data_IF_301095483263
#
_entry.id   IF_301095483263
#
_cell.length_a   1.000
_cell.length_b   1.000
_cell.length_c   1.000
_cell.angle_alpha   90.00
_cell.angle_beta   90.00
_cell.angle_gamma   90.00
#
_symmetry.space_group_name_H-M   'P 1'
#
loop_
_entity.id
_entity.type
_entity.pdbx_description
1 polymer ?
#
# COMPACT_ATOMS: atom_id res chain seq x y z
N UNK A 1 12.80 -23.17 -27.57
CA UNK A 1 12.00 -22.25 -26.98
C UNK A 1 10.65 -22.72 -26.27
N UNK A 2 10.35 -22.52 -25.37
CA UNK A 2 9.23 -22.75 -24.06
C UNK A 2 8.15 -21.86 -24.67
N UNK A 3 7.21 -22.37 -25.65
CA UNK A 3 6.34 -21.55 -25.91
C UNK A 3 4.94 -21.41 -24.19
N UNK A 4 5.24 -20.16 -24.13
CA UNK A 4 4.72 -18.77 -23.26
C UNK A 4 2.99 -19.00 -23.88
N UNK A 5 2.37 -19.77 -23.67
CA UNK A 5 0.79 -20.19 -23.98
C UNK A 5 0.59 -18.75 -23.41
N UNK A 6 -0.85 -18.14 -23.77
CA UNK A 6 -1.35 -16.62 -23.47
C UNK A 6 -1.51 -16.88 -22.25
N UNK A 7 -1.31 -15.83 -21.22
CA UNK A 7 -1.89 -15.22 -19.67
C UNK A 7 -3.43 -15.66 -19.78
N UNK A 8 -3.73 -16.73 -19.45
CA UNK A 8 -5.24 -16.78 -19.06
C UNK A 8 -6.21 -15.65 -18.36
N UNK A 9 -6.45 -15.02 -18.86
CA UNK A 9 -7.65 -13.57 -18.77
C UNK A 9 -7.94 -14.08 -17.30
N UNK A 10 -7.38 -13.64 -16.88
CA UNK A 10 -7.62 -12.82 -14.68
C UNK A 10 -9.18 -12.06 -15.05
N UNK A 11 -10.13 -13.11 -14.72
CA UNK A 11 -11.24 -12.16 -14.48
C UNK A 11 -11.13 -11.39 -13.41
N UNK A 12 -10.13 -10.87 -12.80
CA UNK A 12 -10.17 -10.42 -11.63
C UNK A 12 -10.59 -8.52 -11.33
N UNK A 13 -10.88 -7.92 -12.71
CA UNK A 13 -11.05 -6.90 -12.80
C UNK A 13 -12.84 -6.23 -12.97
N UNK A 14 -13.52 -7.01 -13.55
CA UNK A 14 -14.94 -6.41 -13.98
C UNK A 14 -15.68 -6.34 -13.71
N UNK A 15 -16.01 -5.64 -12.34
CA UNK A 15 -17.20 -5.84 -11.40
C UNK A 15 -17.70 -5.83 -10.15
N UNK A 16 -16.82 -5.30 -9.20
CA UNK A 16 -16.28 -5.47 -8.25
C UNK A 16 -16.97 -4.21 -7.03
N UNK A 17 -18.59 -3.56 -6.96
CA UNK A 17 -18.63 -2.68 -6.66
C UNK A 17 -20.10 -3.22 -5.53
N UNK A 18 -19.60 -2.44 -4.43
CA UNK A 18 -21.27 -2.35 -3.77
C UNK A 18 -21.81 -3.92 -2.76
N UNK A 19 -20.75 -4.13 -1.96
CA UNK A 19 -21.40 -4.60 -0.53
C UNK A 19 -20.78 -3.97 1.14
N UNK A 20 -21.63 -3.66 1.80
CA UNK A 20 -21.35 -2.77 2.99
C UNK A 20 -20.72 -4.46 3.54
N UNK A 21 -19.46 -4.22 3.83
CA UNK A 21 -18.85 -5.46 4.41
C UNK A 21 -18.66 -5.36 6.38
N UNK A 22 -19.09 -5.94 6.68
CA UNK A 22 -19.11 -5.93 8.66
C UNK A 22 -17.88 -6.07 8.29
N UNK A 23 -16.78 -6.65 7.59
CA UNK A 23 -15.40 -6.61 7.95
C UNK A 23 -14.82 -5.53 8.52
N UNK A 24 -15.22 -4.45 7.76
CA UNK A 24 -14.56 -3.02 7.94
C UNK A 24 -14.33 -2.71 9.25
N UNK A 25 -15.65 -2.97 9.65
CA UNK A 25 -15.99 -2.18 11.41
C UNK A 25 -15.47 -2.98 12.28
N UNK A 26 -15.49 -4.65 12.19
CA UNK A 26 -14.71 -5.89 12.66
C UNK A 26 -13.05 -5.23 12.87
N UNK A 27 -12.77 -5.11 11.96
CA UNK A 27 -10.88 -4.67 11.89
C UNK A 27 -10.75 -3.50 12.09
N UNK A 28 -11.78 -1.76 11.86
CA UNK A 28 -11.70 -0.75 12.86
C UNK A 28 -11.57 -0.88 14.36
N UNK A 29 -12.47 -1.40 14.97
CA UNK A 29 -12.38 -2.11 16.59
C UNK A 29 -11.42 -3.01 17.26
N UNK A 30 -10.99 -3.75 16.20
CA UNK A 30 -9.72 -4.61 16.68
C UNK A 30 -8.27 -3.92 16.46
N UNK A 31 -7.99 -2.75 15.35
CA UNK A 31 -7.26 -1.56 15.66
C UNK A 31 -7.37 -0.66 16.57
N UNK A 32 -8.64 -0.43 17.45
CA UNK A 32 -8.68 0.42 18.20
C UNK A 32 -8.63 -0.18 19.55
N UNK A 33 -8.66 -1.09 19.62
CA UNK A 33 -8.32 -2.15 21.00
C UNK A 33 -7.22 -2.40 21.19
N UNK A 34 -6.30 -2.49 19.71
CA UNK A 34 -4.79 -2.54 19.95
C UNK A 34 -4.56 -1.19 20.37
N UNK A 35 -4.67 0.10 19.95
CA UNK A 35 -4.31 1.03 20.57
C UNK A 35 -4.58 1.86 21.95
N UNK A 36 -5.66 1.29 22.39
CA UNK A 36 -6.23 1.44 23.84
C UNK A 36 -5.33 0.91 24.77
N UNK A 37 -4.65 -0.57 24.53
CA UNK A 37 -4.08 -0.81 25.16
C UNK A 37 -2.41 -0.47 25.32
N UNK A 38 -2.18 1.03 24.48
CA UNK A 38 -1.22 1.83 24.91
C UNK A 38 -1.51 3.00 25.34
N UNK A 39 -2.46 3.21 25.54
CA UNK A 39 -3.10 4.53 25.80
C UNK A 39 -3.19 4.81 27.88
N UNK A 40 -2.92 5.56 28.10
CA UNK A 40 -3.60 6.26 29.53
C UNK A 40 -4.98 5.74 30.02
N UNK A 41 -5.04 4.93 31.42
CA UNK A 41 -6.79 4.05 31.51
C UNK A 41 -7.56 5.10 31.51
N UNK A 42 -7.55 6.20 32.11
CA UNK A 42 -8.74 6.78 31.32
C UNK A 42 -9.09 6.74 30.11
N UNK A 43 -8.02 7.19 29.13
CA UNK A 43 -8.45 7.20 27.62
C UNK A 43 -8.63 5.95 27.04
N UNK A 44 -8.27 4.87 27.34
CA UNK A 44 -8.43 3.74 27.13
C UNK A 44 -9.80 3.29 27.69
N UNK A 45 -9.96 3.60 28.54
CA UNK A 45 -11.43 2.98 29.10
C UNK A 45 -12.17 4.21 28.19
N UNK A 46 -12.42 5.28 27.64
CA UNK A 46 -13.23 5.95 27.08
C UNK A 46 -13.26 5.37 25.44
N UNK A 47 -12.30 5.25 24.86
CA UNK A 47 -12.05 4.25 23.55
C UNK A 47 -13.05 2.79 23.51
N UNK A 48 -12.83 2.10 24.51
CA UNK A 48 -13.85 0.86 24.89
C UNK A 48 -14.94 1.44 25.31
N UNK A 49 -15.50 2.64 25.85
CA UNK A 49 -16.86 3.04 26.30
C UNK A 49 -17.47 3.40 24.78
N UNK A 50 -16.53 4.29 24.06
CA UNK A 50 -17.46 4.83 22.81
C UNK A 50 -17.51 3.37 22.19
N UNK A 51 -16.37 2.22 22.07
CA UNK A 51 -16.62 1.00 20.93
C UNK A 51 -17.84 0.27 21.28
N UNK A 52 -18.13 0.38 22.85
CA UNK A 52 -19.56 -0.13 23.58
C UNK A 52 -20.61 0.08 22.70
N UNK A 53 -20.46 1.55 22.84
CA UNK A 53 -21.60 2.45 22.43
C UNK A 53 -21.98 2.73 20.74
N UNK A 54 -21.33 1.95 20.50
CA UNK A 54 -20.94 1.79 18.79
C UNK A 54 -20.60 3.21 18.29
N UNK A 55 -20.55 3.93 18.73
CA UNK A 55 -19.41 5.67 18.78
C UNK A 55 -18.10 5.27 17.95
N UNK A 56 -18.00 4.17 16.59
CA UNK A 56 -16.93 4.18 15.99
C UNK A 56 -15.76 5.30 15.25
N UNK A 57 -16.71 6.33 14.98
CA UNK A 57 -15.94 7.54 14.49
C UNK A 57 -15.23 8.56 15.61
N UNK A 58 -16.35 8.47 16.44
CA UNK A 58 -15.64 9.22 17.79
C UNK A 58 -13.92 8.53 18.64
N UNK A 59 -14.24 7.17 18.40
CA UNK A 59 -13.64 6.32 18.81
C UNK A 59 -12.18 6.51 18.02
N UNK A 60 -12.42 6.87 17.02
CA UNK A 60 -11.43 6.75 15.98
C UNK A 60 -10.47 8.30 16.06
N UNK A 61 -11.38 9.17 16.39
CA UNK A 61 -10.85 10.74 16.62
C UNK A 61 -10.54 10.70 18.16
N UNK A 62 -10.94 10.15 18.57
CA UNK A 62 -10.20 10.22 20.35
C UNK A 62 -8.93 9.13 20.47
N UNK A 63 -8.37 8.72 19.98
CA UNK A 63 -7.73 7.51 20.17
C UNK A 63 -6.57 8.04 19.00
N UNK A 64 -7.00 8.76 18.10
CA UNK A 64 -5.79 9.43 17.22
C UNK A 64 -5.10 11.16 17.81
N UNK A 65 -6.10 11.27 18.33
CA UNK A 65 -5.80 12.66 18.72
C UNK A 65 -4.66 12.19 20.03
N UNK A 66 -5.30 11.67 21.14
CA UNK A 66 -4.63 11.06 22.29
C UNK A 66 -3.03 10.46 21.58
N UNK A 67 -2.96 9.66 20.63
CA UNK A 67 -1.92 9.09 20.23
C UNK A 67 -0.66 10.19 19.77
N UNK A 68 -1.57 11.17 19.07
CA UNK A 68 -0.71 12.40 18.68
C UNK A 68 0.21 13.27 19.61
N UNK A 69 -1.18 13.49 20.92
CA UNK A 69 -0.51 14.04 22.00
C UNK A 69 0.27 13.38 23.10
N UNK A 70 0.20 12.28 23.03
CA UNK A 70 1.16 11.73 23.80
C UNK A 70 2.84 11.16 23.04
N UNK A 71 2.89 11.99 22.27
CA UNK A 71 4.21 11.88 21.21
C UNK A 71 5.77 11.66 21.83
N UNK A 72 6.11 11.67 22.91
CA UNK A 72 7.02 11.21 23.94
C UNK A 72 7.54 10.37 24.85
N UNK A 73 6.14 9.77 24.95
CA UNK A 73 6.30 8.49 25.87
C UNK A 73 5.96 7.14 25.67
N UNK A 74 5.39 6.70 24.00
CA UNK A 74 5.45 5.46 23.93
C UNK A 74 6.73 4.33 23.87
N UNK A 75 6.57 3.90 24.80
CA UNK A 75 7.72 2.89 24.68
C UNK A 75 7.19 1.31 24.19
N UNK A 76 7.98 1.15 22.89
CA UNK A 76 7.76 0.23 21.92
C UNK A 76 7.76 -0.93 22.71
N UNK A 77 5.88 -1.53 22.42
CA UNK A 77 5.42 -2.59 22.59
C UNK A 77 5.72 -3.48 22.20
N UNK A 78 5.88 -4.83 22.57
CA UNK A 78 6.34 -6.32 21.78
C UNK A 78 4.76 -6.70 21.15
N UNK A 79 4.78 -6.58 20.63
CA UNK A 79 3.67 -7.23 19.43
C UNK A 79 3.68 -9.31 20.04
N UNK A 80 2.52 -9.41 20.79
CA UNK A 80 2.61 -10.60 20.84
C UNK A 80 2.28 -11.56 19.56
N UNK A 81 3.25 -12.69 19.56
CA UNK A 81 3.93 -13.16 18.25
C UNK A 81 2.51 -14.76 17.55
N UNK A 82 1.74 -14.43 18.97
CA UNK A 82 0.67 -15.72 18.42
C UNK A 82 -0.46 -15.02 17.97
N UNK A 83 -0.60 -15.77 17.22
CA UNK A 83 -2.16 -15.60 16.17
C UNK A 83 -3.00 -16.07 16.87
N UNK A 84 -4.34 -15.23 17.69
CA UNK A 84 -5.30 -15.09 18.11
C UNK A 84 -6.49 -15.59 16.64
N UNK A 85 -6.88 -17.21 17.04
CA UNK A 85 -7.49 -17.96 16.06
C UNK A 85 -8.82 -17.52 16.18
N UNK A 86 -9.57 -17.01 15.11
CA UNK A 86 -11.01 -17.01 14.72
C UNK A 86 -11.82 -17.64 15.35
N UNK A 87 -12.52 -17.71 16.96
CA UNK A 87 -13.13 -18.57 17.20
C UNK A 87 -14.34 -18.68 16.29
N UNK A 88 -14.50 -18.22 15.44
CA UNK A 88 -16.23 -18.73 14.92
C UNK A 88 -15.61 -19.27 13.01
N UNK A 89 -14.35 -19.59 13.21
CA UNK A 89 -13.75 -20.08 11.99
C UNK A 89 -14.63 -21.41 11.44
N UNK A 90 -14.34 -21.33 9.92
CA UNK A 90 -14.56 -22.39 9.52
C UNK A 90 -14.37 -23.65 10.15
N UNK A 91 -15.44 -24.91 9.79
CA UNK A 91 -14.41 -26.31 10.62
C UNK A 91 -13.25 -26.88 9.63
N UNK A 92 -13.47 -26.35 8.37
CA UNK A 92 -12.26 -26.51 7.21
C UNK A 92 -10.85 -26.35 7.72
N UNK A 93 -10.99 -25.02 8.32
CA UNK A 93 -9.39 -24.55 8.67
C UNK A 93 -8.64 -25.02 9.67
N UNK A 94 -9.52 -25.90 10.67
CA UNK A 94 -8.45 -26.25 12.08
C UNK A 94 -7.78 -27.87 11.40
N UNK A 95 -8.19 -28.19 9.71
CA UNK A 95 -6.72 -28.84 9.31
C UNK A 95 -5.72 -27.99 8.02
N UNK A 96 -6.57 -26.53 7.92
CA UNK A 96 -5.38 -26.26 7.11
C UNK A 96 -3.81 -25.85 7.84
N UNK A 97 -2.74 -26.24 7.22
CA UNK A 97 -1.38 -25.94 7.66
C UNK A 97 -1.30 -24.92 7.55
N UNK A 98 -2.21 -23.60 7.01
CA UNK A 98 -2.03 -21.83 6.83
C UNK A 98 -3.14 -21.49 7.94
N UNK A 99 -3.60 -22.49 9.15
CA UNK A 99 -4.27 -21.79 9.72
C UNK A 99 -3.91 -21.00 11.14
N UNK A 100 -2.15 -21.30 11.10
CA UNK A 100 -1.32 -20.76 11.84
C UNK A 100 -0.68 -19.07 11.60
N UNK A 101 -1.03 -18.94 10.01
CA UNK A 101 -0.67 -17.98 9.43
C UNK A 101 -2.04 -16.91 9.28
N UNK A 102 -3.24 -17.34 9.07
CA UNK A 102 -4.07 -16.48 8.28
C UNK A 102 -5.06 -16.61 9.95
N UNK A 103 -4.70 -16.87 10.61
CA UNK A 103 -6.18 -17.12 11.63
C UNK A 103 -7.35 -17.62 11.82
N UNK A 104 -7.87 -18.27 10.41
CA UNK A 104 -8.98 -18.77 9.98
C UNK A 104 -9.91 -17.80 10.02
N UNK A 105 -11.12 -17.90 9.11
CA UNK A 105 -11.46 -17.45 8.59
C UNK A 105 -13.13 -18.05 8.46
N UNK A 106 -14.48 -17.13 8.76
CA UNK A 106 -15.30 -17.77 9.23
C UNK A 106 -16.04 -18.23 8.33
N UNK A 107 -16.05 -17.58 6.65
CA UNK A 107 -16.25 -18.63 5.72
C UNK A 107 -15.28 -19.44 4.88
N UNK A 108 -14.12 -19.76 5.83
CA UNK A 108 -12.62 -20.01 5.19
C UNK A 108 -11.74 -19.74 4.04
N UNK A 109 -12.03 -20.82 3.15
CA UNK A 109 -11.37 -20.89 2.08
C UNK A 109 -11.91 -20.30 1.22
N UNK A 110 -13.57 -20.54 1.16
CA UNK A 110 -14.61 -20.70 0.10
C UNK A 110 -14.26 -19.38 -0.58
N UNK A 111 -14.54 -19.33 -1.81
CA UNK A 111 -14.33 -18.33 -3.13
C UNK A 111 -16.29 -18.24 -3.26
N UNK A 112 -16.72 -17.17 -2.82
CA UNK A 112 -18.03 -16.48 -3.14
C UNK A 112 -18.10 -17.12 -4.82
N UNK A 113 -17.07 -17.38 -5.84
CA UNK A 113 -17.62 -17.32 -7.16
C UNK A 113 -16.88 -18.76 -7.62
N UNK A 114 -16.78 -19.42 -6.44
CA UNK A 114 -16.05 -20.78 -6.94
C UNK A 114 -16.76 -21.42 -8.21
N UNK A 115 -16.38 -21.88 -9.39
CA UNK A 115 -17.19 -22.50 -10.15
C UNK A 115 -16.74 -23.93 -10.56
N UNK A 116 -15.62 -24.56 -9.57
CA UNK A 116 -14.75 -25.77 -9.36
C UNK A 116 -14.11 -26.35 -10.47
N UNK A 117 -13.73 -25.20 -11.29
CA UNK A 117 -13.04 -25.63 -12.61
C UNK A 117 -11.50 -25.22 -12.00
N UNK A 118 -10.99 -26.08 -10.71
CA UNK A 118 -10.11 -26.03 -10.23
C UNK A 118 -8.66 -25.80 -10.96
N UNK A 119 -8.62 -26.45 -12.05
CA UNK A 119 -7.41 -26.50 -13.34
C UNK A 119 -6.93 -25.26 -14.14
N UNK A 120 -8.01 -24.69 -13.91
CA UNK A 120 -7.97 -23.42 -14.80
C UNK A 120 -8.39 -21.50 -13.93
N UNK A 121 -9.00 -21.83 -12.87
CA UNK A 121 -9.27 -21.13 -11.97
C UNK A 121 -7.77 -20.15 -11.96
N UNK A 122 -8.17 -18.64 -11.69
CA UNK A 122 -7.61 -17.53 -11.24
C UNK A 122 -7.03 -17.63 -10.30
N UNK A 123 -7.98 -18.66 -8.59
CA UNK A 123 -8.11 -18.01 -7.49
C UNK A 123 -7.03 -18.83 -6.73
N UNK A 124 -6.36 -18.50 -5.56
CA UNK A 124 -5.30 -19.23 -5.06
C UNK A 124 -6.42 -19.77 -4.01
N UNK A 125 -6.94 -20.84 -3.80
CA UNK A 125 -7.14 -21.87 -2.54
C UNK A 125 -6.94 -23.08 -2.41
N UNK A 126 -7.38 -24.12 -1.30
CA UNK A 126 -6.84 -24.79 -1.13
C UNK A 126 -7.04 -26.45 -2.03
N UNK A 127 -7.96 -26.34 -2.67
CA UNK A 127 -9.03 -26.86 -3.73
C UNK A 127 -8.25 -27.33 -5.42
N UNK A 128 -6.34 -26.04 -5.24
CA UNK A 128 -5.90 -26.22 -6.47
C UNK A 128 -5.17 -27.01 -6.31
N UNK A 129 -5.00 -27.66 -7.58
CA UNK A 129 -3.73 -29.11 -7.94
C UNK A 129 -2.62 -28.27 -8.18
N UNK A 130 -2.33 -26.78 -8.50
CA UNK A 130 -1.03 -26.87 -8.62
C UNK A 130 -0.44 -25.68 -7.46
N UNK A 131 -1.19 -25.59 -6.07
CA UNK A 131 -1.28 -24.55 -5.31
C UNK A 131 0.06 -24.55 -4.73
N UNK A 132 1.21 -25.84 -4.62
CA UNK A 132 2.26 -26.23 -4.28
C UNK A 132 3.18 -25.43 -4.99
N UNK A 133 3.07 -25.87 -6.55
CA UNK A 133 3.56 -24.63 -7.11
C UNK A 133 3.73 -22.78 -6.83
N UNK A 134 2.39 -22.34 -6.89
CA UNK A 134 2.53 -20.98 -6.60
C UNK A 134 3.36 -20.42 -5.42
N UNK A 135 2.89 -21.66 -4.39
CA UNK A 135 3.84 -21.04 -3.07
C UNK A 135 5.15 -21.63 -2.43
N UNK A 136 5.78 -21.87 -3.60
CA UNK A 136 6.84 -22.37 -4.24
C UNK A 136 7.30 -21.28 -4.78
N UNK A 137 6.86 -20.40 -5.91
CA UNK A 137 6.91 -19.36 -6.53
C UNK A 137 7.20 -17.97 -5.80
N UNK A 138 6.79 -18.00 -4.83
CA UNK A 138 6.65 -17.09 -3.78
C UNK A 138 7.41 -17.15 -2.19
N UNK A 139 8.78 -18.30 -2.44
CA UNK A 139 9.08 -18.88 -0.97
C UNK A 139 8.26 -19.29 -0.10
N UNK A 140 7.20 -19.49 0.00
CA UNK A 140 6.21 -20.16 1.22
C UNK A 140 5.09 -18.34 1.45
N UNK A 141 4.19 -18.79 2.23
CA UNK A 141 3.21 -17.54 2.55
C UNK A 141 3.98 -16.85 3.85
N UNK A 142 5.09 -17.37 4.51
CA UNK A 142 5.53 -17.06 5.78
C UNK A 142 6.10 -15.24 5.24
N UNK A 143 6.62 -14.62 6.46
CA UNK A 143 6.98 -13.48 6.46
C UNK A 143 9.26 -14.11 6.98
N UNK A 144 8.85 -14.45 7.72
CA UNK A 144 9.77 -15.12 8.40
C UNK A 144 11.22 -15.07 7.87
N UNK A 145 11.49 -15.82 6.62
CA UNK A 145 12.55 -16.10 5.82
C UNK A 145 12.59 -14.50 4.89
N UNK A 146 11.96 -13.44 5.06
CA UNK A 146 12.52 -12.24 4.75
C UNK A 146 12.95 -11.19 5.53
N UNK A 147 14.25 -11.20 5.35
CA UNK A 147 15.81 -10.39 6.00
C UNK A 147 16.02 -9.50 5.79
N UNK A 148 15.84 -8.82 5.01
CA UNK A 148 16.61 -7.75 3.84
C UNK A 148 16.10 -6.85 4.83
N UNK A 149 17.51 -5.76 5.61
CA UNK A 149 17.60 -4.75 5.93
C UNK A 149 17.31 -3.52 5.35
N UNK A 150 16.23 -2.83 5.49
CA UNK A 150 15.64 -1.58 4.55
C UNK A 150 16.86 -0.21 4.80
N UNK A 151 17.23 0.03 3.84
CA UNK A 151 18.09 1.40 3.83
C UNK A 151 17.50 2.36 4.06
N UNK A 152 18.59 3.44 4.93
CA UNK A 152 17.32 4.66 5.38
C UNK A 152 17.10 5.18 4.09
N UNK A 153 15.47 6.22 4.44
CA UNK A 153 14.79 6.78 3.68
C UNK A 153 15.62 8.12 3.54
N UNK A 154 15.68 8.54 2.28
CA UNK A 154 15.65 10.39 2.22
C UNK A 154 14.63 11.02 2.68
N UNK A 155 14.97 12.41 2.95
CA UNK A 155 14.02 13.39 3.52
C UNK A 155 13.26 14.13 2.51
N UNK A 156 11.94 13.73 2.41
CA UNK A 156 10.77 14.45 1.60
C UNK A 156 10.08 15.89 1.65
N UNK A 157 9.74 16.17 0.88
CA UNK A 157 8.78 17.47 1.43
C UNK A 157 7.34 16.51 2.01
N UNK A 158 6.27 17.19 2.06
CA UNK A 158 5.02 16.97 2.97
C UNK A 158 4.28 16.24 1.55
N UNK A 159 3.99 16.72 0.51
CA UNK A 159 3.72 16.45 -0.83
C UNK A 159 4.55 15.82 -1.88
N UNK A 160 4.36 15.13 -2.37
CA UNK A 160 5.61 14.21 -3.37
C UNK A 160 4.06 14.65 -4.85
N UNK A 161 3.69 15.31 -5.50
CA UNK A 161 3.42 14.93 -6.63
C UNK A 161 3.40 13.91 -7.64
N UNK A 162 2.35 13.07 -8.27
CA UNK A 162 2.83 12.09 -8.88
C UNK A 162 2.59 12.56 -10.27
N UNK A 163 3.51 12.06 -11.22
CA UNK A 163 3.16 13.13 -12.88
C UNK A 163 3.97 12.11 -13.73
N UNK A 164 3.39 12.23 -14.72
CA UNK A 164 3.71 11.12 -16.12
C UNK A 164 5.33 11.83 -16.28
N UNK A 165 6.37 11.21 -16.92
CA UNK A 165 7.40 11.60 -16.79
C UNK A 165 7.52 13.01 -18.18
N UNK A 166 7.09 12.30 -19.62
CA UNK A 166 7.09 13.39 -20.01
C UNK A 166 5.83 14.64 -20.57
N UNK A 167 5.15 14.14 -19.61
CA UNK A 167 4.13 15.76 -18.53
C UNK A 167 4.92 16.66 -18.09
N UNK A 168 5.73 15.82 -17.32
CA UNK A 168 6.75 16.76 -16.61
C UNK A 168 7.91 17.57 -17.00
N UNK A 169 8.67 17.34 -18.01
CA UNK A 169 9.63 17.82 -19.12
C UNK A 169 8.92 18.44 -20.12
N UNK A 170 7.62 18.07 -20.43
CA UNK A 170 7.08 18.78 -21.09
C UNK A 170 6.50 20.38 -20.82
N UNK A 171 6.13 20.27 -19.63
CA UNK A 171 5.95 21.70 -18.95
C UNK A 171 7.08 21.98 -18.17
N UNK A 172 7.89 21.91 -18.08
CA UNK A 172 9.54 22.85 -18.13
C UNK A 172 9.71 23.02 -16.75
N UNK A 173 9.09 22.41 -15.25
CA UNK A 173 8.59 22.32 -14.21
C UNK A 173 9.43 21.73 -13.11
N UNK A 174 10.17 20.67 -13.92
CA UNK A 174 11.09 19.59 -12.93
C UNK A 174 11.98 20.20 -11.98
N UNK A 175 13.02 21.46 -12.72
CA UNK A 175 13.87 21.66 -11.54
C UNK A 175 13.24 22.53 -9.75
N UNK A 176 11.55 22.89 -10.05
CA UNK A 176 10.80 23.94 -9.59
C UNK A 176 10.53 23.78 -8.39
N UNK A 177 10.26 21.65 -8.13
CA UNK A 177 9.76 21.21 -6.79
C UNK A 177 10.91 20.16 -6.24
N UNK A 178 11.25 20.37 -4.96
CA UNK A 178 11.86 19.24 -4.63
C UNK A 178 12.01 17.70 -4.64
N UNK A 179 10.78 17.67 -4.91
CA UNK A 179 10.73 15.90 -5.18
C UNK A 179 9.69 15.47 -6.17
N UNK A 180 9.67 14.72 -7.04
CA UNK A 180 9.19 14.14 -7.93
C UNK A 180 8.40 12.13 -7.56
N UNK A 181 7.22 12.27 -7.93
CA UNK A 181 6.93 10.53 -8.16
C UNK A 181 6.49 10.48 -9.36
N UNK A 182 7.36 9.08 -9.91
CA UNK A 182 6.66 8.52 -11.12
C UNK A 182 5.64 6.89 -10.76
N UNK A 183 5.28 6.41 -11.66
CA UNK A 183 4.27 5.31 -11.10
C UNK A 183 4.59 4.61 -12.10
N UNK A 184 5.36 3.60 -11.44
CA UNK A 184 5.61 2.11 -12.28
C UNK A 184 4.66 1.39 -13.00
N UNK A 185 3.66 2.33 -13.21
CA UNK A 185 2.09 2.17 -14.52
C UNK A 185 2.68 2.38 -15.41
N UNK A 186 3.42 3.41 -15.53
CA UNK A 186 3.85 4.33 -16.69
C UNK A 186 5.00 3.40 -17.59
N UNK A 187 5.91 2.82 -16.77
CA UNK A 187 6.62 1.53 -16.71
C UNK A 187 6.28 0.53 -17.94
N UNK A 188 5.08 0.63 -18.67
CA UNK A 188 4.18 0.10 -19.29
C UNK A 188 3.82 0.50 -20.65
N UNK A 189 3.94 -0.68 -21.63
CA UNK A 189 3.45 0.01 -23.17
C UNK A 189 1.76 -0.39 -22.84
N UNK A 190 0.94 0.92 -23.07
CA UNK A 190 -0.95 0.45 -23.06
C UNK A 190 -1.02 -0.45 -24.20
N UNK A 191 -0.38 -0.16 -25.31
CA UNK A 191 -0.53 -1.48 -26.68
C UNK A 191 -0.79 -3.03 -26.05
N UNK A 192 0.87 -2.99 -25.83
CA UNK A 192 1.18 -4.65 -25.82
C UNK A 192 1.46 -5.37 -24.36
N UNK A 193 1.06 -4.03 -23.21
CA UNK A 193 1.20 -5.02 -22.05
C UNK A 193 2.49 -5.33 -21.73
N UNK A 194 2.97 -5.17 -22.30
CA UNK A 194 4.91 -5.74 -22.08
C UNK A 194 5.77 -4.14 -21.06
N UNK A 195 6.85 -4.33 -20.62
CA UNK A 195 7.61 -3.39 -19.92
C UNK A 195 8.12 -2.87 -20.74
N UNK A 196 8.56 -1.54 -20.55
CA UNK A 196 9.45 -0.31 -21.70
C UNK A 196 10.77 -0.47 -21.36
N UNK A 197 11.68 -1.57 -22.05
CA UNK A 197 13.06 -1.35 -21.69
C UNK A 197 13.74 -0.67 -20.77
N UNK A 198 13.86 0.95 -21.44
CA UNK A 198 14.01 1.80 -20.90
C UNK A 198 13.78 2.08 -18.98
N UNK A 199 13.16 1.34 -18.63
CA UNK A 199 12.62 1.26 -17.40
C UNK A 199 13.32 -0.08 -16.97
N UNK A 200 14.05 -0.98 -17.14
CA UNK A 200 14.86 -2.00 -16.93
C UNK A 200 16.35 -1.82 -16.53
N UNK A 201 16.82 -2.17 -15.96
CA UNK A 201 18.60 -2.63 -15.23
C UNK A 201 19.44 -1.88 -16.63
N UNK A 202 18.80 -3.03 -17.80
CA UNK A 202 20.00 -3.21 -19.57
C UNK A 202 19.20 -1.71 -19.86
N UNK A 203 18.19 -1.14 -19.70
CA UNK A 203 17.88 0.58 -20.27
C UNK A 203 17.88 1.71 -19.19
N UNK A 204 18.69 1.25 -17.93
CA UNK A 204 19.32 2.71 -17.44
C UNK A 204 20.44 3.37 -17.60
N UNK A 205 20.57 3.71 -19.16
CA UNK A 205 21.65 4.32 -19.49
C UNK A 205 21.09 5.61 -20.45
N UNK A 206 21.85 6.03 -20.87
CA UNK A 206 21.42 7.51 -21.65
C UNK A 206 19.71 7.60 -22.07
N UNK A 207 19.18 8.19 -21.96
CA UNK A 207 17.27 8.03 -21.70
C UNK A 207 16.26 7.48 -21.23
N UNK A 208 17.04 6.73 -20.32
CA UNK A 208 16.06 6.25 -19.02
C UNK A 208 15.05 7.82 -18.61
N UNK A 209 13.94 7.07 -18.05
CA UNK A 209 13.04 8.72 -17.58
C UNK A 209 13.50 9.16 -16.34
N UNK A 210 14.15 8.20 -15.01
CA UNK A 210 14.96 9.23 -14.25
C UNK A 210 16.04 10.00 -14.39
N UNK A 211 17.26 9.35 -15.80
CA UNK A 211 17.69 10.22 -16.38
C UNK A 211 17.80 11.67 -16.41
N UNK A 212 17.10 11.64 -17.83
CA UNK A 212 16.17 12.82 -18.07
C UNK A 212 15.37 13.58 -17.32
N UNK A 213 14.71 13.22 -16.62
CA UNK A 213 14.29 13.86 -15.10
C UNK A 213 15.45 14.72 -14.58
N UNK A 214 16.46 14.05 -13.99
CA UNK A 214 18.06 14.31 -13.74
C UNK A 214 18.70 15.91 -14.68
N UNK A 215 18.62 15.34 -15.75
CA UNK A 215 19.17 15.88 -16.87
C UNK A 215 18.58 17.32 -16.48
N UNK A 216 17.46 17.45 -16.48
CA UNK A 216 16.03 18.35 -16.39
C UNK A 216 16.12 19.26 -15.05
N UNK A 217 16.74 18.74 -13.89
CA UNK A 217 16.96 19.35 -12.77
C UNK A 217 15.96 19.22 -11.37
N UNK A 218 15.56 17.57 -12.04
CA UNK A 218 15.06 17.01 -11.07
C UNK A 218 15.91 16.84 -9.34
N UNK A 219 15.59 17.21 -8.27
CA UNK A 219 16.64 17.13 -7.17
C UNK A 219 16.11 15.38 -6.29
N UNK A 220 15.04 15.26 -6.40
CA UNK A 220 14.46 13.78 -5.82
C UNK A 220 13.63 13.07 -6.71
N UNK A 221 13.64 12.11 -7.08
CA UNK A 221 13.11 11.13 -7.58
C UNK A 221 12.42 9.80 -7.19
N UNK A 222 11.06 9.85 -6.66
CA UNK A 222 10.26 8.84 -6.51
C UNK A 222 9.82 7.58 -7.21
N UNK A 223 10.05 6.57 -6.72
CA UNK A 223 9.01 5.16 -8.00
C UNK A 223 7.99 5.15 -6.94
N UNK A 224 6.45 5.34 -7.55
CA UNK A 224 5.55 4.14 -6.42
C UNK A 224 5.04 3.08 -7.27
N UNK A 225 5.28 2.11 -6.63
CA UNK A 225 4.81 0.66 -7.04
C UNK A 225 3.04 0.26 -7.20
N UNK A 226 2.63 1.16 -6.78
CA UNK A 226 0.99 1.24 -6.75
C UNK A 226 0.33 0.91 -8.02
N UNK A 227 -0.46 0.13 -8.62
CA UNK A 227 -0.59 -0.21 -9.78
C UNK A 227 -1.92 -1.02 -9.96
N UNK A 228 -2.53 -1.40 -10.78
CA UNK A 228 -3.47 -2.65 -10.77
C UNK A 228 -2.72 -3.81 -10.93
N UNK A 229 -2.90 -5.22 -10.08
CA UNK A 229 -2.72 -6.44 -9.81
C UNK A 229 -2.39 -6.85 -11.36
N UNK A 230 -3.13 -6.67 -12.08
CA UNK A 230 -2.58 -7.76 -13.29
C UNK A 230 -1.60 -6.72 -14.13
N UNK A 231 -1.21 -5.81 -13.62
CA UNK A 231 0.35 -5.00 -14.31
C UNK A 231 1.49 -5.57 -13.62
N UNK A 232 0.93 -5.50 -12.64
CA UNK A 232 2.01 -6.01 -11.50
C UNK A 232 2.64 -7.50 -11.69
N UNK A 233 1.75 -8.49 -11.56
CA UNK A 233 1.62 -9.47 -11.88
C UNK A 233 2.61 -9.92 -13.51
N UNK A 234 2.21 -9.10 -14.59
CA UNK A 234 3.04 -9.09 -15.51
C UNK A 234 4.35 -8.61 -15.29
N UNK A 235 4.66 -8.07 -14.10
CA UNK A 235 6.03 -7.54 -13.82
C UNK A 235 6.85 -8.42 -12.80
N UNK A 236 6.56 -9.00 -12.37
CA UNK A 236 6.51 -10.21 -11.15
C UNK A 236 7.72 -10.91 -11.87
N UNK A 237 8.20 -11.45 -13.22
CA UNK A 237 9.09 -12.12 -13.53
C UNK A 237 10.39 -11.45 -13.22
N UNK A 238 10.41 -10.57 -13.88
CA UNK A 238 11.41 -8.79 -14.07
C UNK A 238 12.03 -8.44 -12.37
N UNK A 239 10.61 -8.48 -11.61
CA UNK A 239 11.19 -8.12 -10.33
C UNK A 239 12.06 -8.97 -9.65
N UNK A 240 11.09 -10.40 -9.60
CA UNK A 240 11.81 -11.89 -9.30
C UNK A 240 13.51 -12.03 -9.92
N UNK A 241 13.59 -11.05 -10.43
CA UNK A 241 14.87 -11.49 -10.98
C UNK A 241 15.77 -9.90 -10.92
N UNK A 242 15.26 -9.17 -10.29
CA UNK A 242 16.13 -8.11 -9.86
C UNK A 242 16.29 -7.24 -11.04
N UNK A 243 15.59 -7.21 -12.11
CA UNK A 243 15.86 -6.19 -13.42
C UNK A 243 15.28 -5.01 -13.59
N UNK A 244 14.64 -4.70 -12.41
CA UNK A 244 13.75 -3.75 -12.39
C UNK A 244 14.29 -2.36 -11.77
N UNK A 245 14.07 -1.45 -12.39
CA UNK A 245 14.22 0.07 -11.45
C UNK A 245 15.22 0.32 -11.30
N UNK A 246 15.75 1.83 -11.51
CA UNK A 246 17.35 2.08 -11.27
C UNK A 246 17.03 3.59 -11.13
N UNK A 247 17.96 4.73 -10.69
CA UNK A 247 17.68 6.35 -10.56
C UNK A 247 17.23 6.87 -9.68
N UNK A 248 16.08 6.00 -9.37
CA UNK A 248 15.56 6.54 -8.13
C UNK A 248 15.69 6.56 -6.59
N UNK A 249 15.82 7.81 -5.78
CA UNK A 249 16.51 7.95 -4.34
C UNK A 249 15.48 7.20 -3.56
N UNK A 250 14.23 7.08 -3.72
CA UNK A 250 13.46 6.09 -2.73
C UNK A 250 12.27 5.22 -4.05
N UNK A 251 11.91 4.27 -3.71
CA UNK A 251 10.90 3.45 -4.54
C UNK A 251 9.75 2.88 -3.15
N UNK A 252 8.56 3.26 -3.50
CA UNK A 252 7.52 2.56 -2.47
C UNK A 252 7.25 1.18 -3.82
N UNK A 253 7.72 0.14 -2.57
CA UNK A 253 7.38 -1.26 -3.05
C UNK A 253 6.04 -1.69 -3.59
N UNK A 254 5.83 -2.17 -4.83
CA UNK A 254 4.72 -2.79 -5.44
C UNK A 254 3.78 -3.37 -4.33
N UNK A 255 2.40 -3.42 -4.30
CA UNK A 255 1.55 -3.19 -3.04
C UNK A 255 0.45 -4.48 -4.22
N UNK A 256 0.27 -5.55 -3.94
CA UNK A 256 -0.34 -6.94 -3.93
C UNK A 256 -1.96 -6.08 -3.37
N UNK A 257 -3.38 -5.85 -4.19
CA UNK A 257 -4.39 -5.37 -3.39
C UNK A 257 -5.05 -6.77 -2.95
N UNK A 258 -5.62 -6.43 -1.50
CA UNK A 258 -6.45 -7.01 -0.50
C UNK A 258 -7.78 -6.63 -0.67
N UNK A 259 -8.53 -7.93 -1.46
CA UNK A 259 -9.67 -7.28 -1.48
C UNK A 259 -10.73 -8.51 -0.71
N UNK A 260 -11.68 -8.18 -0.01
CA UNK A 260 -12.35 -8.52 0.81
C UNK A 260 -13.40 -9.39 0.57
N UNK A 261 -13.47 -9.67 -0.82
CA UNK A 261 -14.26 -11.03 -1.23
C UNK A 261 -13.59 -12.22 -1.91
N UNK A 262 -12.06 -11.73 -1.51
CA UNK A 262 -11.15 -13.09 -2.04
C UNK A 262 -11.14 -13.83 -0.60
N UNK A 263 -10.65 -15.22 -0.89
CA UNK A 263 -10.48 -16.32 0.18
C UNK A 263 -9.23 -15.84 0.52
N UNK A 264 -9.53 -16.21 1.87
CA UNK A 264 -8.16 -15.84 2.88
C UNK A 264 -6.69 -16.61 2.28
N UNK A 265 -6.66 -17.01 1.43
CA UNK A 265 -5.27 -17.69 0.98
C UNK A 265 -4.46 -16.85 -0.06
N UNK A 266 -5.87 -16.20 -0.84
CA UNK A 266 -5.58 -15.24 -2.10
C UNK A 266 -5.20 -13.94 -0.91
N UNK A 267 -5.42 -13.42 -0.06
CA UNK A 267 -4.78 -12.31 1.04
C UNK A 267 -3.51 -12.78 0.99
N UNK A 268 -3.19 -14.20 2.05
CA UNK A 268 -1.27 -14.41 2.56
C UNK A 268 -0.71 -14.09 1.25
N UNK A 269 -1.41 -14.66 -0.02
CA UNK A 269 -0.21 -14.55 -1.24
C UNK A 269 0.24 -12.90 -1.68
N UNK A 270 -0.87 -11.99 -1.72
CA UNK A 270 -1.04 -10.72 -2.00
C UNK A 270 0.13 -10.01 -0.91
N UNK A 271 -0.11 -9.82 0.65
CA UNK A 271 0.84 -10.25 1.72
C UNK A 271 2.08 -10.16 1.70
N UNK A 272 2.10 -11.36 0.85
CA UNK A 272 3.78 -11.87 0.68
C UNK A 272 4.38 -11.59 -0.37
N UNK A 273 3.61 -11.03 -1.65
CA UNK A 273 3.88 -10.81 -3.10
C UNK A 273 4.68 -9.14 -3.19
N UNK A 274 3.69 -8.97 -2.07
CA UNK A 274 4.19 -7.48 -1.57
C UNK A 274 5.31 -7.17 -1.10
N UNK A 275 5.45 -8.03 0.22
CA UNK A 275 6.59 -7.96 1.56
C UNK A 275 7.66 -8.04 0.80
N UNK A 276 7.86 -9.64 -0.07
CA UNK A 276 8.73 -10.07 -1.51
C UNK A 276 9.53 -9.30 -2.04
N UNK A 277 8.82 -8.71 -2.73
CA UNK A 277 8.67 -7.35 -3.90
C UNK A 277 9.82 -5.85 -2.67
N UNK A 278 9.02 -6.09 -1.65
CA UNK A 278 10.10 -4.99 -0.40
C UNK A 278 11.48 -5.48 -0.89
N UNK A 279 11.46 -7.14 -0.18
CA UNK A 279 12.51 -6.94 0.32
C UNK A 279 13.65 -7.42 -1.12
N UNK A 280 13.22 -7.73 -2.49
CA UNK A 280 14.25 -7.64 -3.54
C UNK A 280 14.29 -6.74 -3.43
N UNK A 281 13.54 -5.41 -3.70
CA UNK A 281 14.43 -4.12 -3.85
C UNK A 281 14.78 -3.57 -3.09
N UNK A 282 14.95 -3.57 -1.36
CA UNK A 282 15.68 -3.18 -0.86
C UNK A 282 17.08 -3.26 -0.95
N UNK A 283 17.75 -4.61 -1.43
CA UNK A 283 19.12 -4.69 -2.43
C UNK A 283 19.41 -3.55 -2.53
N UNK A 284 18.89 -3.31 -4.26
CA UNK A 284 19.03 -1.69 -5.17
C UNK A 284 18.96 -0.74 -4.90
N UNK A 285 18.72 -0.43 -2.99
CA UNK A 285 18.63 1.02 -2.87
C UNK A 285 17.31 1.36 -1.96
N UNK A 286 16.97 2.22 -1.32
CA UNK A 286 16.01 3.15 -0.05
C UNK A 286 14.73 2.75 -0.73
N UNK A 287 14.03 1.91 0.19
CA UNK A 287 12.62 1.29 -0.38
C UNK A 287 11.48 1.41 0.88
N UNK A 288 10.37 1.88 0.51
CA UNK A 288 9.45 1.69 1.83
C UNK A 288 8.49 0.88 1.35
N UNK A 289 8.18 -0.67 2.16
CA UNK A 289 7.20 -1.34 1.81
C UNK A 289 6.02 -0.71 1.70
N UNK A 290 4.91 -1.32 1.42
CA UNK A 290 3.55 -1.01 1.13
C UNK A 290 2.83 -2.26 1.64
N UNK A 291 2.20 -1.60 2.88
CA UNK A 291 1.52 -2.55 3.54
C UNK A 291 -0.29 -2.76 2.94
N UNK A 292 -0.77 -3.99 3.01
CA UNK A 292 -1.82 -4.43 2.97
C UNK A 292 -2.28 -4.99 3.85
N UNK A 293 -3.67 -5.22 4.35
CA UNK A 293 -4.43 -6.53 5.27
C UNK A 293 -5.80 -6.49 5.30
N UNK A 294 -5.96 -7.60 5.71
CA UNK A 294 -7.68 -7.65 5.45
C UNK A 294 -7.96 -7.56 6.74
N UNK A 295 -7.43 -8.11 7.75
CA UNK A 295 -7.35 -8.45 9.71
C UNK A 295 -6.40 -7.69 10.13
N UNK A 296 -6.84 -7.02 11.82
CA UNK A 296 -5.52 -6.64 12.18
C UNK A 296 -4.25 -7.83 12.48
N UNK A 297 -4.59 -9.00 12.16
CA UNK A 297 -3.34 -10.02 12.28
C UNK A 297 -2.84 -9.89 10.89
N UNK A 298 -3.10 -9.57 10.17
CA UNK A 298 -2.34 -9.42 8.84
C UNK A 298 -1.38 -8.28 9.40
N UNK A 299 -1.85 -7.01 9.91
CA UNK A 299 -1.14 -5.76 9.81
C UNK A 299 -0.08 -6.20 10.69
N UNK A 300 -0.67 -7.33 11.81
CA UNK A 300 0.41 -7.25 13.18
C UNK A 300 1.74 -8.19 12.60
N UNK A 301 1.28 -8.95 11.90
CA UNK A 301 2.57 -9.93 10.84
C UNK A 301 3.33 -9.65 10.38
N UNK A 302 3.25 -8.18 9.50
CA UNK A 302 4.03 -7.27 8.78
C UNK A 302 4.44 -6.51 9.46
N UNK A 303 4.17 -6.18 10.38
CA UNK A 303 4.77 -4.94 11.93
C UNK A 303 5.73 -5.83 12.35
N UNK A 304 5.75 -7.11 12.84
CA UNK A 304 6.97 -7.72 13.61
C UNK A 304 7.77 -7.74 12.37
N UNK A 305 7.50 -8.39 11.02
CA UNK A 305 8.63 -8.06 9.97
C UNK A 305 9.12 -6.71 9.92
N UNK A 306 8.62 -5.77 9.58
CA UNK A 306 9.04 -4.57 9.85
C UNK A 306 9.96 -4.36 10.98
N UNK A 307 9.98 -4.38 11.92
CA UNK A 307 10.58 -4.74 13.08
C UNK A 307 12.23 -5.40 13.06
N UNK A 308 11.75 -6.77 12.79
CA UNK A 308 13.02 -7.52 12.16
C UNK A 308 13.90 -6.68 11.56
N UNK A 309 13.83 -6.55 10.45
CA UNK A 309 14.46 -5.74 9.24
C UNK A 309 14.55 -4.17 9.69
N UNK A 310 14.26 -3.52 10.66
CA UNK A 310 14.11 -2.28 10.59
C UNK A 310 14.01 -0.91 10.26
N UNK A 311 13.20 -1.27 9.36
CA UNK A 311 11.98 -0.29 8.23
C UNK A 311 11.86 1.45 8.83
N UNK A 312 12.83 1.68 8.57
CA UNK A 312 12.91 3.51 9.04
C UNK A 312 11.36 4.19 8.59
N UNK A 313 10.48 3.55 6.95
CA UNK A 313 9.46 3.97 6.65
C UNK A 313 8.56 3.01 6.34
N UNK A 314 7.06 3.37 5.94
CA UNK A 314 6.23 2.51 5.38
C UNK A 314 5.06 3.13 4.87
N UNK A 315 4.46 2.16 3.32
CA UNK A 315 3.47 3.04 2.77
C UNK A 315 2.35 2.44 2.94
N UNK A 316 1.07 3.20 2.24
CA UNK A 316 -0.35 2.38 2.61
C UNK A 316 -0.91 3.33 1.22
N UNK A 317 -1.44 2.86 0.36
CA UNK A 317 -2.37 2.62 -0.92
C UNK A 317 -3.82 3.12 0.30
N UNK A 318 -4.14 4.22 -0.37
CA UNK A 318 -5.39 4.62 -0.19
C UNK A 318 -6.25 5.14 -1.02
N UNK A 319 -5.80 5.11 -2.67
CA UNK A 319 -6.42 4.99 -3.68
C UNK A 319 -7.57 4.52 -4.52
N UNK A 320 -8.27 3.48 -3.91
CA UNK A 320 -9.15 2.09 -4.00
C UNK A 320 -10.12 2.27 -2.59
N UNK A 321 -9.95 3.21 -1.68
CA UNK A 321 -10.75 3.37 -0.93
C UNK A 321 -12.12 4.16 -0.42
N UNK A 322 -13.22 3.42 -0.86
CA UNK A 322 -14.54 4.32 -1.11
C UNK A 322 -15.19 4.41 -0.12
N UNK A 323 -15.52 5.84 0.31
CA UNK A 323 -16.73 5.96 1.81
C UNK A 323 -16.13 6.02 2.57
N UNK A 324 -16.78 6.89 3.90
CA UNK A 324 -16.07 7.31 5.33
C UNK A 324 -15.63 6.03 6.16
N UNK A 325 -16.58 4.93 5.59
CA UNK A 325 -15.92 3.66 7.13
C UNK A 325 -14.76 3.06 6.31
N UNK A 326 -14.19 3.08 5.39
CA UNK A 326 -12.80 2.44 4.94
C UNK A 326 -12.02 3.70 4.88
N UNK A 327 -12.48 4.96 5.28
CA UNK A 327 -11.07 5.92 5.51
C UNK A 327 -11.18 5.67 7.12
N UNK A 328 -11.95 5.69 7.64
CA UNK A 328 -12.15 5.39 9.05
C UNK A 328 -11.09 4.24 9.56
N UNK A 329 -11.14 2.84 8.94
CA UNK A 329 -10.22 1.98 8.86
C UNK A 329 -9.12 1.72 8.72
N UNK A 330 -8.55 3.16 7.53
CA UNK A 330 -7.28 3.46 7.17
C UNK A 330 -7.04 4.42 8.57
N UNK A 331 -7.25 5.45 8.76
CA UNK A 331 -7.04 5.92 10.05
C UNK A 331 -6.84 5.19 11.28
N UNK A 332 -7.69 4.36 11.55
CA UNK A 332 -7.24 3.49 12.70
C UNK A 332 -6.02 2.49 12.45
N UNK A 333 -6.00 2.01 11.44
CA UNK A 333 -4.51 1.30 10.75
C UNK A 333 -3.30 2.18 11.27
N UNK A 334 -3.66 3.39 10.70
CA UNK A 334 -2.10 4.40 10.85
C UNK A 334 -1.72 4.45 12.26
N UNK A 335 -2.52 5.14 13.00
CA UNK A 335 -2.81 5.32 14.64
C UNK A 335 -2.36 3.63 15.46
N UNK A 336 -3.00 2.87 15.02
CA UNK A 336 -2.25 1.67 15.07
C UNK A 336 -0.77 1.20 14.63
N UNK A 337 -0.35 1.55 13.68
CA UNK A 337 1.11 1.50 12.96
C UNK A 337 1.69 2.35 14.01
N UNK A 338 1.74 3.75 14.08
CA UNK A 338 2.19 4.60 15.36
C UNK A 338 2.17 3.89 16.56
N UNK A 339 1.32 3.87 16.89
CA UNK A 339 1.57 2.71 18.42
C UNK A 339 2.69 1.97 18.43
N UNK A 340 2.92 0.67 17.48
CA UNK A 340 3.80 -0.36 17.28
C UNK A 340 5.07 0.47 17.14
N UNK A 341 5.19 1.20 15.97
CA UNK A 341 6.38 1.94 15.57
C UNK A 341 6.17 3.06 15.67
N UNK A 342 6.62 3.80 16.30
CA UNK A 342 6.54 5.17 16.97
C UNK A 342 6.86 6.16 15.83
N UNK A 343 8.58 5.29 15.44
CA UNK A 343 9.43 6.30 15.11
C UNK A 343 9.50 6.29 13.46
N UNK A 344 8.34 5.80 12.51
CA UNK A 344 8.25 5.30 11.64
C UNK A 344 8.04 6.79 10.47
N UNK A 345 8.34 6.48 9.30
CA UNK A 345 7.48 7.68 8.43
C UNK A 345 6.37 7.13 7.89
N UNK A 346 5.20 7.86 7.58
CA UNK A 346 4.03 6.97 6.85
C UNK A 346 4.12 7.82 5.51
N UNK A 347 4.15 7.05 4.32
CA UNK A 347 4.33 7.57 2.93
C UNK A 347 2.60 6.73 2.57
N UNK A 348 1.90 7.85 2.12
CA UNK A 348 0.11 7.56 1.85
C UNK A 348 0.14 8.14 0.55
N UNK A 349 -0.46 7.12 -0.11
CA UNK A 349 -0.65 7.42 -1.81
C UNK A 349 -2.16 7.39 -1.77
N UNK A 350 -2.21 8.10 -3.04
CA UNK A 350 -3.84 8.21 -3.49
C UNK A 350 -4.58 9.16 -2.70
N UNK A 351 -3.77 9.97 -1.45
CA UNK A 351 -4.88 11.19 -1.00
C UNK A 351 -4.96 12.26 -1.97
N UNK A 352 -6.69 12.47 -2.16
CA UNK A 352 -7.17 13.25 -3.03
C UNK A 352 -8.48 14.28 -3.03
N UNK A 353 -9.06 14.42 -1.43
CA UNK A 353 -10.06 15.13 -1.03
C UNK A 353 -9.50 16.13 0.22
N UNK A 354 -9.58 17.32 0.23
CA UNK A 354 -8.96 18.02 1.55
C UNK A 354 -9.45 17.66 2.72
N UNK A 355 -10.22 17.29 3.05
CA UNK A 355 -10.99 16.50 4.00
C UNK A 355 -9.69 15.61 4.98
N UNK A 356 -9.50 14.50 3.51
CA UNK A 356 -8.28 13.59 3.31
C UNK A 356 -7.01 13.67 3.83
N UNK A 357 -6.45 14.99 3.57
CA UNK A 357 -5.10 15.33 3.30
C UNK A 357 -4.93 16.12 5.25
N UNK A 358 -6.47 16.78 5.14
CA UNK A 358 -6.23 17.85 6.95
C UNK A 358 -6.41 16.62 8.05
N UNK A 359 -7.54 15.02 7.58
CA UNK A 359 -6.84 14.37 8.30
C UNK A 359 -5.82 13.29 8.75
N UNK A 360 -4.62 13.37 7.76
CA UNK A 360 -3.76 12.87 7.78
C UNK A 360 -2.27 14.23 8.28
N UNK A 361 -2.87 15.12 8.12
CA UNK A 361 -1.89 16.29 8.75
C UNK A 361 -2.11 16.64 10.33
N UNK A 362 -2.57 15.49 10.85
CA UNK A 362 -2.83 14.79 12.42
C UNK A 362 -1.85 14.45 12.77
N UNK A 363 -1.21 13.50 11.93
CA UNK A 363 -0.25 12.78 11.87
C UNK A 363 0.99 13.63 11.44
N UNK A 364 2.21 12.98 12.47
CA UNK A 364 3.64 13.21 12.26
C UNK A 364 4.07 12.35 11.44
N UNK A 365 5.35 12.99 10.45
CA UNK A 365 6.21 12.46 9.62
C UNK A 365 5.62 11.73 8.75
N UNK A 366 4.75 12.84 8.05
CA UNK A 366 4.10 11.82 6.83
C UNK A 366 4.41 12.72 5.52
N UNK A 367 4.47 11.93 4.62
CA UNK A 367 4.91 12.20 2.54
C UNK A 367 3.41 11.56 2.21
N UNK A 368 2.66 12.77 1.94
CA UNK A 368 1.74 12.32 0.45
C UNK A 368 1.89 12.36 -0.58
N UNK A 369 1.32 11.19 -1.20
CA UNK A 369 1.56 11.37 -2.78
C UNK A 369 0.28 11.33 -3.60
N UNK A 370 0.43 12.36 -4.51
CA UNK A 370 -0.88 12.77 -5.05
C UNK A 370 -0.80 12.96 -6.69
N UNK A 371 -1.63 12.86 -7.81
CA UNK A 371 -1.52 12.74 -8.93
C UNK A 371 -3.12 13.64 -9.21
N UNK A 372 -3.76 14.22 -8.15
CA UNK A 372 -4.30 15.22 -8.10
C UNK A 372 -3.91 16.70 -8.65
N UNK A 373 -2.97 17.08 -8.27
CA UNK A 373 -2.63 18.40 -8.89
C UNK A 373 -1.80 18.59 -10.13
N UNK A 374 -1.12 17.08 -11.27
CA UNK A 374 -0.96 16.87 -11.89
C UNK A 374 -2.58 17.04 -12.77
N UNK A 375 -3.37 16.07 -11.96
CA UNK A 375 -4.38 15.54 -12.94
C UNK A 375 -5.25 16.95 -13.48
N UNK A 376 -5.12 17.49 -12.81
CA UNK A 376 -6.02 19.20 -12.55
C UNK A 376 -5.37 20.51 -13.25
N UNK A 377 -4.06 20.52 -13.44
CA UNK A 377 -3.00 20.88 -14.05
C UNK A 377 -3.50 20.36 -15.82
N UNK A 378 -3.78 19.49 -16.58
CA UNK A 378 -4.18 18.82 -17.31
C UNK A 378 -5.11 19.54 -17.84
N UNK A 379 -6.07 20.02 -16.98
CA UNK A 379 -7.56 20.49 -17.59
C UNK A 379 -7.32 22.34 -16.89
N UNK A 380 -5.76 22.50 -16.96
CA UNK A 380 -5.61 24.01 -16.90
C UNK A 380 -6.65 24.50 -15.44
N UNK A 381 -7.01 23.49 -14.31
CA UNK A 381 -7.35 23.84 -13.00
C UNK A 381 -6.36 23.87 -12.09
N UNK A 382 -6.46 24.64 -10.62
CA UNK A 382 -5.64 24.38 -9.92
C UNK A 382 -6.04 24.61 -8.41
N UNK A 383 -5.21 23.63 -7.57
CA UNK A 383 -6.48 23.71 -6.11
C UNK A 383 -6.38 25.30 -5.14
N UNK A 384 -7.07 25.49 -4.83
CA UNK A 384 -7.34 26.92 -3.67
C UNK A 384 -7.15 26.34 -2.79
N UNK A 385 -6.98 27.31 -1.46
CA UNK A 385 -6.12 27.27 -0.26
C UNK A 385 -7.09 26.14 0.52
N UNK A 386 -8.55 25.20 0.20
CA UNK A 386 -8.82 24.87 0.89
C UNK A 386 -9.33 23.88 0.09
N UNK A 387 -8.39 23.55 -0.67
CA UNK A 387 -8.06 22.37 -2.16
C UNK A 387 -8.89 21.99 -2.86
N UNK A 388 -10.28 22.89 -3.05
CA UNK A 388 -10.86 22.58 -4.38
C UNK A 388 -10.66 23.33 -5.74
N UNK A 389 -10.93 22.57 -6.52
CA UNK A 389 -10.25 22.57 -8.43
C UNK A 389 -10.70 24.43 -8.47
N UNK A 390 -10.46 25.47 -9.25
CA UNK A 390 -10.96 26.38 -9.69
C UNK A 390 -10.04 26.83 -10.74
N UNK A 391 -10.65 27.37 -11.89
CA UNK A 391 -9.46 27.78 -13.14
C UNK A 391 -8.01 28.41 -12.67
N UNK A 392 -7.46 27.80 -13.56
CA UNK A 392 -6.06 28.16 -12.98
C UNK A 392 -5.53 28.75 -14.56
N UNK A 393 -4.30 29.20 -14.48
CA UNK A 393 -3.33 29.58 -15.79
C UNK A 393 -3.67 29.04 -17.31
N UNK A 394 -3.07 29.60 -18.27
CA UNK A 394 -2.93 28.66 -19.65
C UNK A 394 -1.88 27.61 -19.44
N UNK A 395 -1.14 27.72 -18.85
CA UNK A 395 -0.14 26.92 -18.74
C UNK A 395 0.12 26.08 -17.44
N UNK A 396 0.02 24.91 -18.37
CA UNK A 396 -0.31 23.77 -16.98
C UNK A 396 0.80 23.31 -16.41
N UNK A 397 1.93 23.51 -16.55
CA UNK A 397 2.98 23.65 -15.61
C UNK A 397 2.78 24.68 -14.62
N UNK A 398 2.45 26.25 -14.69
CA UNK A 398 2.23 27.13 -13.47
C UNK A 398 0.53 26.49 -12.99
N UNK A 399 0.19 25.68 -13.56
CA UNK A 399 -1.40 25.04 -12.72
C UNK A 399 -0.61 24.05 -11.77
N UNK A 400 0.48 23.41 -12.63
CA UNK A 400 0.96 22.43 -11.17
C UNK A 400 1.46 22.80 -10.16
N UNK A 401 2.37 23.92 -10.25
CA UNK A 401 3.37 24.55 -9.32
C UNK A 401 2.17 25.42 -8.26
N UNK A 402 1.46 26.15 -9.03
CA UNK A 402 0.22 27.13 -7.95
C UNK A 402 -0.23 25.96 -7.16
N UNK A 403 -0.89 24.68 -8.14
CA UNK A 403 -1.47 23.62 -6.36
C UNK A 403 -0.58 23.19 -5.90
N UNK A 404 0.60 23.09 -5.90
CA UNK A 404 1.78 22.66 -5.07
C UNK A 404 2.21 23.79 -3.85
N UNK A 405 2.23 24.92 -4.08
CA UNK A 405 2.63 26.23 -3.12
C UNK A 405 1.15 26.58 -2.45
#
# INVERSE_FOLDING_TARGET
MIEVGPAAELELGRGRRGGSSSSSSRTTREFLLGIAGGLPAALAELVEQLLAEEEEAVAVSVAVAALTRLRARARRRPLKSEVALDPQRAAACNRCPELARCGGDVEGCRWRWCRRSCGSCGVRCPARTDLAAWQQDVGGLGLEDLATAFPPVPQLPPLVPVVESNELLRWGVSGEWPAWALSLADAYSKRTGSPWSTWTVAGCGRGSPAERLREAGVRRLVLTGVMNDQRLAALWPALARRRLVAGFDLVLAPAWSVYDLDPRLEHLFAIRQSALGADLMAGGGPVVPTLNWYRKHDLDRQLIWLQRTRAAAVAVDCSTLPGAQRWRELRSALAYIRTVLPAVELHVYGVSSAERVEDLALFDRVVLYSARPAALARTRQILDGDLHPRCGPEDPGLCLLTSLG
#
